data_IF_511941191101
#
_entry.id   IF_511941191101
#
_cell.length_a   1.000
_cell.length_b   1.000
_cell.length_c   1.000
_cell.angle_alpha   90.00
_cell.angle_beta   90.00
_cell.angle_gamma   90.00
#
_symmetry.space_group_name_H-M   'P 1'
#
loop_
_entity.id
_entity.type
_entity.pdbx_description
1 polymer ?
#
# COMPACT_ATOMS: atom_id res chain seq x y z
N UNK A 1 14.15 7.73 8.92
CA UNK A 1 14.72 6.99 10.02
C UNK A 1 13.45 5.96 10.06
N UNK A 2 13.86 4.37 10.17
CA UNK A 2 12.89 3.28 9.40
C UNK A 2 12.33 2.79 11.28
N UNK A 3 11.36 1.97 10.51
CA UNK A 3 10.46 1.24 11.49
C UNK A 3 10.63 0.57 13.11
N UNK A 4 9.74 1.01 14.61
CA UNK A 4 10.16 0.55 15.44
C UNK A 4 10.18 -0.91 15.64
N UNK A 5 10.13 -1.67 14.58
CA UNK A 5 10.10 -3.04 14.57
C UNK A 5 11.16 -3.71 13.17
N UNK A 6 12.76 -3.76 13.95
CA UNK A 6 13.96 -4.35 13.68
C UNK A 6 13.54 -5.13 11.74
N UNK A 7 12.11 -6.17 12.43
CA UNK A 7 12.34 -7.25 11.34
C UNK A 7 11.67 -6.53 10.03
N UNK A 8 10.73 -5.32 10.43
CA UNK A 8 10.55 -4.84 8.78
C UNK A 8 11.36 -3.75 8.60
N UNK A 9 12.33 -3.38 9.26
CA UNK A 9 13.42 -2.23 8.26
C UNK A 9 14.46 -3.35 7.34
N UNK A 10 14.81 -5.13 7.90
CA UNK A 10 15.51 -5.30 6.82
C UNK A 10 14.63 -6.10 5.36
N UNK A 11 13.87 -6.57 5.53
CA UNK A 11 12.34 -6.54 4.35
C UNK A 11 12.40 -5.15 3.43
N UNK A 12 11.87 -3.84 4.04
CA UNK A 12 11.58 -3.06 3.41
C UNK A 12 12.96 -2.67 3.02
N UNK A 13 13.98 -2.60 3.68
CA UNK A 13 15.90 -1.62 2.88
C UNK A 13 15.93 -2.36 1.73
N UNK A 14 15.59 -4.05 1.81
CA UNK A 14 16.16 -4.58 0.80
C UNK A 14 15.25 -4.54 -0.64
N UNK A 15 13.81 -4.21 -0.47
CA UNK A 15 12.83 -4.43 -0.85
C UNK A 15 12.36 -5.94 -1.50
N UNK A 16 13.02 -6.90 -0.57
CA UNK A 16 12.48 -8.66 -0.67
C UNK A 16 12.46 -9.49 0.51
N UNK A 17 11.36 -10.05 0.30
CA UNK A 17 11.05 -11.16 1.30
C UNK A 17 11.35 -12.49 0.93
N UNK A 18 12.05 -13.41 1.08
CA UNK A 18 12.46 -14.90 0.41
C UNK A 18 12.67 -14.39 -0.94
N UNK A 19 13.41 -13.38 -1.84
CA UNK A 19 13.54 -13.84 -2.94
C UNK A 19 12.09 -12.34 -4.09
N UNK A 20 11.05 -12.62 -2.90
CA UNK A 20 9.93 -12.00 -3.49
C UNK A 20 9.43 -10.84 -3.55
N UNK A 21 9.23 -9.54 -4.29
CA UNK A 21 8.88 -8.20 -4.59
C UNK A 21 7.98 -8.01 -3.35
N UNK A 22 8.43 -6.84 -1.84
CA UNK A 22 7.54 -6.40 -1.43
C UNK A 22 6.60 -5.79 -1.61
N UNK A 23 5.50 -5.29 -1.09
CA UNK A 23 4.86 -4.09 -1.68
C UNK A 23 3.59 -4.27 -0.48
N UNK A 24 3.29 -2.31 -0.23
CA UNK A 24 2.75 -2.23 0.85
C UNK A 24 1.57 -1.47 -0.02
N UNK A 25 0.73 -1.62 0.59
CA UNK A 25 -0.66 -1.12 0.45
C UNK A 25 -0.91 0.40 2.16
N UNK A 26 -1.14 1.03 1.64
CA UNK A 26 -1.46 2.35 2.47
C UNK A 26 -3.26 2.61 2.86
N UNK A 27 -3.34 2.42 4.11
CA UNK A 27 -4.92 3.09 4.49
C UNK A 27 -4.75 3.99 5.47
N UNK A 28 -6.13 3.50 6.07
CA UNK A 28 -6.78 4.32 7.30
C UNK A 28 -7.46 3.27 8.61
N UNK A 29 -7.65 3.49 9.65
CA UNK A 29 -7.76 2.95 10.23
C UNK A 29 -8.43 2.01 10.26
N UNK A 30 -10.14 2.24 9.63
CA UNK A 30 -11.20 2.37 9.41
C UNK A 30 -11.07 0.77 8.11
N UNK A 31 -10.26 1.37 7.20
CA UNK A 31 -10.13 0.45 5.92
C UNK A 31 -8.96 -0.62 5.97
N UNK A 32 -8.53 -0.44 7.29
CA UNK A 32 -7.45 -1.74 8.11
C UNK A 32 -8.52 -2.72 8.61
N UNK A 33 -9.09 -2.35 9.08
CA UNK A 33 -10.21 -3.13 9.80
C UNK A 33 -11.21 -3.75 9.26
N UNK A 34 -11.50 -3.10 7.92
CA UNK A 34 -12.74 -3.78 6.80
C UNK A 34 -11.57 -4.71 6.12
N UNK A 35 -10.66 -4.54 6.10
CA UNK A 35 -9.38 -5.27 5.06
C UNK A 35 -9.60 -6.99 5.96
N UNK A 36 -9.49 -6.46 7.43
CA UNK A 36 -9.12 -8.05 7.94
C UNK A 36 -10.33 -8.53 8.74
N UNK A 37 -11.33 -8.03 8.49
CA UNK A 37 -13.36 -8.57 8.36
C UNK A 37 -13.17 -9.48 7.08
N UNK A 38 -13.09 -9.39 5.85
CA UNK A 38 -13.05 -9.48 4.43
C UNK A 38 -12.31 -10.28 3.97
N UNK A 39 -10.63 -9.93 5.33
CA UNK A 39 -9.88 -10.91 4.68
C UNK A 39 -9.29 -10.39 3.30
N UNK A 40 -9.56 -9.53 2.73
CA UNK A 40 -8.83 -8.96 1.31
C UNK A 40 -9.28 -7.57 1.17
N UNK A 41 -7.75 -6.93 0.40
CA UNK A 41 -7.57 -5.81 -0.12
C UNK A 41 -8.66 -5.27 -1.52
N UNK A 42 -9.85 -4.71 -1.23
CA UNK A 42 -10.53 -4.87 -2.19
C UNK A 42 -10.47 -3.73 -3.37
N UNK A 43 -10.63 -4.30 -4.59
CA UNK A 43 -10.47 -3.24 -6.01
C UNK A 43 -11.23 -2.37 -6.26
N UNK A 44 -12.94 -2.41 -5.30
CA UNK A 44 -13.93 -1.93 -5.84
C UNK A 44 -13.81 -0.46 -5.42
N UNK A 45 -14.26 0.49 -6.14
CA UNK A 45 -13.81 2.12 -6.05
C UNK A 45 -14.65 2.22 -5.22
N UNK A 46 -14.33 3.13 -3.80
CA UNK A 46 -15.17 4.22 -3.17
C UNK A 46 -15.55 5.64 -3.86
N UNK A 47 -16.34 5.40 -4.07
CA UNK A 47 -17.04 6.62 -5.10
C UNK A 47 -17.72 7.84 -4.07
N UNK A 48 -18.26 7.35 -2.98
CA UNK A 48 -18.34 8.09 -2.04
C UNK A 48 -17.41 8.98 -1.43
N UNK A 49 -16.16 8.43 -0.92
CA UNK A 49 -14.75 8.93 -0.47
C UNK A 49 -14.22 9.58 -1.70
N UNK A 50 -14.07 8.79 -3.06
CA UNK A 50 -13.45 9.81 -4.24
C UNK A 50 -13.64 9.91 -5.64
N UNK A 51 -15.22 10.02 -5.43
CA UNK A 51 -16.01 10.77 -6.45
C UNK A 51 -16.29 9.93 -7.55
N UNK A 52 -16.96 10.60 -8.89
CA UNK A 52 -17.17 9.79 -9.86
C UNK A 52 -15.65 9.56 -10.50
N UNK A 53 -14.61 9.64 -10.33
CA UNK A 53 -13.55 9.71 -11.19
C UNK A 53 -12.92 8.02 -10.19
N UNK A 54 -13.47 7.57 -9.29
CA UNK A 54 -12.41 6.54 -8.70
C UNK A 54 -12.98 5.31 -9.79
N UNK A 55 -11.11 5.23 -9.66
CA UNK A 55 -11.23 3.90 -10.56
C UNK A 55 -10.93 2.64 -9.48
N UNK A 56 -10.89 1.55 -10.36
CA UNK A 56 -11.62 0.12 -9.70
C UNK A 56 -9.51 0.15 -9.88
N UNK A 57 -9.02 -0.87 -8.67
CA UNK A 57 -7.96 -0.86 -8.63
C UNK A 57 -7.41 -1.05 -7.06
N UNK A 58 -6.30 -1.99 -6.53
CA UNK A 58 -5.70 -1.86 -5.43
C UNK A 58 -4.29 -1.11 -5.87
N UNK A 59 -4.16 -0.36 -5.19
CA UNK A 59 -2.97 0.81 -5.24
C UNK A 59 -1.86 0.52 -4.10
N UNK A 60 -0.86 0.23 -4.48
CA UNK A 60 0.26 -0.47 -4.05
C UNK A 60 1.61 0.20 -4.16
N UNK A 61 2.48 0.56 -3.29
CA UNK A 61 3.80 1.11 -3.69
C UNK A 61 5.07 -0.27 -3.46
N UNK A 62 5.89 0.14 -3.91
CA UNK A 62 7.18 -0.98 -3.83
C UNK A 62 7.68 -0.70 -2.37
N UNK A 63 8.07 -1.35 -1.48
CA UNK A 63 8.55 -1.43 -0.45
C UNK A 63 9.76 -0.83 -0.04
N UNK A 64 10.85 -0.33 -1.20
CA UNK A 64 11.92 0.15 -1.53
C UNK A 64 11.58 1.91 -1.61
N UNK A 65 10.11 2.04 -1.67
CA UNK A 65 9.66 3.42 -2.17
C UNK A 65 8.78 3.64 -0.81
N UNK A 66 9.35 3.33 0.29
CA UNK A 66 8.37 3.01 2.02
C UNK A 66 8.15 4.75 1.86
N UNK A 67 6.91 5.17 2.30
CA UNK A 67 6.78 6.54 2.72
C UNK A 67 6.04 6.92 4.18
N UNK A 68 6.71 7.16 4.83
CA UNK A 68 5.64 8.17 5.97
C UNK A 68 4.84 8.74 5.87
N UNK A 69 3.94 8.55 6.58
CA UNK A 69 2.55 9.20 6.52
C UNK A 69 2.21 10.61 6.00
N UNK A 70 3.03 11.33 5.82
CA UNK A 70 2.69 12.33 5.49
C UNK A 70 3.71 12.81 3.98
N UNK A 71 4.55 12.11 3.26
CA UNK A 71 4.95 11.87 2.65
C UNK A 71 3.90 11.17 1.33
N UNK A 72 3.47 10.05 2.07
CA UNK A 72 2.43 9.33 1.36
C UNK A 72 1.02 10.36 1.20
N UNK A 73 0.76 11.02 2.02
CA UNK A 73 -0.43 12.09 1.83
C UNK A 73 -0.01 13.43 0.70
N UNK A 74 1.21 13.53 0.59
CA UNK A 74 1.57 14.73 -0.36
C UNK A 74 1.47 13.76 -1.69
N UNK A 75 2.34 12.91 -1.71
CA UNK A 75 2.64 12.05 -3.09
C UNK A 75 1.59 11.02 -3.56
N UNK A 76 1.22 10.40 -3.17
CA UNK A 76 -0.03 9.40 -3.59
C UNK A 76 -1.09 10.11 -3.24
N UNK A 77 -1.34 11.02 -2.66
CA UNK A 77 -3.04 11.61 -2.52
C UNK A 77 -2.73 13.20 -2.64
N UNK A 78 -1.96 13.37 -3.16
CA UNK A 78 -1.87 14.56 -4.06
C UNK A 78 -2.17 15.72 -3.00
N UNK A 79 -2.13 15.59 -1.64
CA UNK A 79 -2.35 16.44 -0.77
C UNK A 79 -3.63 17.15 -0.08
N UNK A 80 -4.78 16.18 -0.88
CA UNK A 80 -5.99 16.41 -0.51
C UNK A 80 -6.26 15.90 0.96
N UNK A 81 -7.28 17.02 1.17
CA UNK A 81 -7.38 17.31 3.33
C UNK A 81 -8.36 16.00 3.53
N UNK A 82 -9.50 15.33 2.72
CA UNK A 82 -10.06 14.60 2.82
C UNK A 82 -9.96 12.85 2.78
N UNK A 83 -7.69 13.20 2.43
CA UNK A 83 -6.88 11.71 2.64
C UNK A 83 -6.06 11.90 3.55
N UNK A 84 -6.04 12.76 4.67
CA UNK A 84 -4.72 13.03 5.70
C UNK A 84 -4.76 11.54 6.37
N UNK A 85 -6.06 10.92 6.86
CA UNK A 85 -5.64 9.79 7.33
C UNK A 85 -5.65 8.34 6.88
N UNK A 86 -5.60 8.84 4.96
CA UNK A 86 -5.35 7.73 4.60
C UNK A 86 -4.21 6.72 4.51
N UNK A 87 -2.92 7.37 5.27
CA UNK A 87 -1.36 6.17 4.78
C UNK A 87 -1.23 6.16 6.72
N UNK A 88 -2.33 6.43 7.26
CA UNK A 88 -2.03 5.98 8.78
C UNK A 88 -1.52 4.94 9.19
N UNK A 89 -2.50 3.36 8.45
CA UNK A 89 -1.96 2.34 8.62
C UNK A 89 -0.92 1.89 7.53
N UNK A 90 -0.91 0.53 7.19
CA UNK A 90 -0.46 -0.21 6.33
C UNK A 90 -0.19 -1.59 6.01
N UNK A 91 -0.56 -2.59 5.28
CA UNK A 91 -0.08 -4.06 5.24
C UNK A 91 0.51 -3.79 4.32
N UNK A 92 2.00 -4.68 4.60
CA UNK A 92 2.95 -4.90 4.11
C UNK A 92 3.14 -6.17 3.47
N UNK A 93 3.18 -6.79 2.58
CA UNK A 93 3.20 -8.12 1.53
C UNK A 93 3.88 -8.52 0.97
N UNK A 94 4.37 -9.83 0.47
CA UNK A 94 4.74 -10.66 -0.94
C UNK A 94 2.92 -11.18 -1.27
N UNK A 95 3.43 -11.41 -2.73
CA UNK A 95 2.44 -12.38 -3.54
C UNK A 95 3.01 -13.33 -3.55
N UNK A 96 2.19 -14.93 -2.92
CA UNK A 96 2.57 -16.33 -3.11
C UNK A 96 3.00 -16.71 -4.41
N UNK A 97 2.67 -16.15 -5.57
CA UNK A 97 2.87 -16.42 -7.20
C UNK A 97 2.88 -15.19 -7.71
N UNK A 98 3.81 -15.11 -9.04
CA UNK A 98 3.25 -13.93 -9.86
C UNK A 98 2.28 -13.42 -10.20
N UNK A 99 1.73 -12.01 -10.74
CA UNK A 99 0.48 -11.68 -10.66
C UNK A 99 0.74 -10.22 -11.96
N UNK A 100 0.29 -10.09 -12.47
CA UNK A 100 0.31 -9.50 -13.61
C UNK A 100 -0.46 -7.86 -12.74
N UNK A 101 0.41 -7.05 -13.13
CA UNK A 101 0.10 -5.66 -12.07
C UNK A 101 0.84 -4.87 -13.43
N UNK A 102 -0.21 -3.27 -13.23
CA UNK A 102 0.32 -2.40 -13.80
C UNK A 102 1.08 -1.59 -13.46
N UNK A 103 2.51 -0.79 -13.54
CA UNK A 103 2.81 -0.37 -12.41
C UNK A 103 3.55 0.98 -13.35
N UNK A 104 3.38 2.32 -12.56
CA UNK A 104 3.59 3.69 -13.99
C UNK A 104 3.99 4.68 -12.55
N UNK A 105 5.09 5.72 -12.66
CA UNK A 105 5.47 6.82 -11.71
C UNK A 105 4.25 7.46 -11.38
N UNK A 106 4.02 7.87 -10.06
CA UNK A 106 2.86 8.32 -9.70
C UNK A 106 2.69 10.00 -10.70
N UNK A 107 3.81 10.25 -10.62
CA UNK A 107 3.35 11.76 -11.64
C UNK A 107 4.31 11.61 -12.79
N UNK A 108 4.72 12.45 -13.57
CA UNK A 108 5.89 11.99 -14.36
C UNK A 108 7.00 13.07 -13.77
N UNK A 109 8.21 12.07 -14.22
CA UNK A 109 9.55 12.66 -13.45
C UNK A 109 9.21 12.06 -11.70
N UNK A 110 8.20 11.69 -11.26
CA UNK A 110 8.47 10.85 -9.79
C UNK A 110 9.45 9.53 -9.87
N UNK A 111 10.13 9.25 -8.66
CA UNK A 111 11.17 8.17 -8.40
C UNK A 111 9.86 7.33 -7.35
N UNK A 112 8.91 7.56 -7.64
CA UNK A 112 8.02 6.48 -6.73
C UNK A 112 7.15 5.90 -7.69
N UNK A 113 7.04 4.68 -7.32
CA UNK A 113 6.45 4.16 -8.43
C UNK A 113 5.46 3.24 -8.05
N UNK A 114 4.23 4.04 -8.56
CA UNK A 114 2.38 3.57 -8.45
C UNK A 114 2.33 1.81 -9.12
N UNK A 115 2.02 1.17 -7.95
CA UNK A 115 1.88 -0.23 -8.58
C UNK A 115 0.04 -0.48 -8.43
N UNK A 116 -0.83 -0.72 -9.84
CA UNK A 116 -1.68 -1.22 -9.19
C UNK A 116 -2.72 -2.61 -9.74
N UNK A 117 -2.77 -3.30 -9.01
CA UNK A 117 -3.70 -4.79 -8.95
C UNK A 117 -4.97 -4.14 -9.53
N UNK A 118 -5.24 -4.58 -10.76
CA UNK A 118 -7.02 -4.60 -11.04
C UNK A 118 -8.12 -5.37 -10.17
N UNK A 119 -7.95 -6.69 -9.81
CA UNK A 119 -8.46 -7.33 -8.91
C UNK A 119 -8.18 -7.41 -7.36
N UNK A 120 -9.29 -7.89 -6.51
CA UNK A 120 -9.07 -8.12 -5.10
C UNK A 120 -7.94 -8.45 -4.74
N UNK A 121 -7.13 -8.33 -3.50
CA UNK A 121 -6.25 -8.85 -3.28
C UNK A 121 -6.40 -9.96 -2.09
N UNK A 122 -6.96 -11.29 -2.05
CA UNK A 122 -7.13 -12.38 -1.02
C UNK A 122 -5.77 -12.94 -0.45
N UNK A 123 -6.28 -12.51 0.95
CA UNK A 123 -5.44 -12.91 1.96
C UNK A 123 -4.80 -14.04 2.09
N UNK A 124 -5.16 -15.21 1.20
CA UNK A 124 -4.60 -16.57 0.38
C UNK A 124 -3.62 -16.82 -0.03
N UNK A 125 -3.46 -15.21 -0.78
CA UNK A 125 -2.94 -15.48 -1.99
C UNK A 125 -1.52 -14.12 -1.80
N UNK A 126 -1.15 -14.23 -0.76
CA UNK A 126 -0.04 -12.78 0.22
C UNK A 126 0.07 -13.73 0.71
N UNK A 127 1.42 -13.35 1.37
CA UNK A 127 1.91 -13.81 2.65
C UNK A 127 2.33 -12.37 3.42
N UNK A 128 1.49 -11.87 4.52
CA UNK A 128 1.58 -10.55 5.45
C UNK A 128 3.02 -10.62 6.03
N UNK A 129 4.01 -9.61 5.84
CA UNK A 129 5.16 -9.63 6.91
C UNK A 129 4.49 -8.33 7.91
N UNK A 130 3.60 -7.34 7.66
CA UNK A 130 3.37 -6.60 8.45
C UNK A 130 1.93 -5.99 8.26
N UNK A 131 1.08 -5.93 9.47
CA UNK A 131 -0.21 -5.07 9.00
C UNK A 131 -0.65 -4.24 10.18
N UNK A 132 -0.80 -2.20 10.18
CA UNK A 132 -0.73 -2.01 11.68
C UNK A 132 -0.71 -0.39 11.18
N UNK A 133 -0.02 0.33 12.11
CA UNK A 133 -0.10 1.70 11.91
C UNK A 133 1.22 1.91 11.54
N UNK A 134 1.13 3.07 10.27
CA UNK A 134 2.11 3.10 9.01
C UNK A 134 3.42 3.27 10.44
N UNK A 135 4.51 2.63 9.86
CA UNK A 135 5.94 2.74 11.41
C UNK A 135 7.44 3.42 10.35
N UNK A 136 6.96 3.81 9.25
CA UNK A 136 7.55 4.78 8.74
C UNK A 136 7.47 6.09 9.51
N UNK A 137 8.70 6.95 9.51
CA UNK A 137 8.96 8.10 10.36
C UNK A 137 9.73 8.98 9.15
#
# INVERSE_FOLDING_TARGET
MFSKDHRINMHINNGLFNGKIVYIHYTSKEGLNAIKMQRKISANPNRERRGTNAQKGVYLTLAKDAMNGQNAHNLLFLGEERYVLSAMYCIIFVFNSPRYLSSAPITSGSHVTEVISLDDIYFHQINIIYDGKNPFS
#
